data_IF_010131403546
#
_entry.id   IF_010131403546
#
_cell.length_a   1.000
_cell.length_b   1.000
_cell.length_c   1.000
_cell.angle_alpha   90.00
_cell.angle_beta   90.00
_cell.angle_gamma   90.00
#
_symmetry.space_group_name_H-M   'P 1'
#
loop_
_entity.id
_entity.type
_entity.pdbx_description
1 polymer ?
#
# COMPACT_ATOMS: atom_id res chain seq x y z
N UNK A 1 -19.57 -9.53 -4.35
CA UNK A 1 -18.88 -7.95 -4.35
C UNK A 1 -17.62 -7.51 -3.93
N UNK A 2 -16.64 -8.08 -3.33
CA UNK A 2 -15.40 -7.02 -2.73
C UNK A 2 -15.56 -5.76 -3.65
N UNK A 3 -15.74 -4.68 -2.58
CA UNK A 3 -15.35 -3.17 -2.93
C UNK A 3 -14.25 -2.97 -2.76
N UNK A 4 -13.31 -2.93 -4.31
CA UNK A 4 -12.27 -2.49 -4.69
C UNK A 4 -12.14 -0.85 -4.39
N UNK A 5 -11.28 -0.70 -2.91
CA UNK A 5 -10.93 0.38 -1.48
C UNK A 5 -10.05 1.32 -2.33
N UNK A 6 -9.96 1.99 -2.70
CA UNK A 6 -8.70 2.74 -2.70
C UNK A 6 -8.47 4.01 -2.50
N UNK A 7 -7.33 4.96 -2.30
CA UNK A 7 -7.25 6.21 -1.37
C UNK A 7 -7.85 6.12 -0.43
N UNK A 8 -8.17 5.39 0.48
CA UNK A 8 -8.51 4.88 2.10
C UNK A 8 -7.56 5.39 3.19
N UNK A 9 -7.82 6.13 4.30
CA UNK A 9 -7.05 6.13 5.50
C UNK A 9 -7.49 5.10 6.45
N UNK A 10 -6.80 4.96 7.57
CA UNK A 10 -7.25 4.66 8.81
C UNK A 10 -6.02 5.08 9.58
N UNK A 11 -6.33 5.45 10.87
CA UNK A 11 -5.57 6.21 11.96
C UNK A 11 -5.92 5.68 13.01
N UNK A 12 -7.10 4.99 13.68
CA UNK A 12 -7.54 4.57 14.99
C UNK A 12 -7.13 2.76 15.20
N UNK A 13 -6.32 2.66 15.81
CA UNK A 13 -5.71 0.88 15.60
C UNK A 13 -6.82 0.53 16.84
N UNK A 14 -6.81 -0.54 17.09
CA UNK A 14 -6.79 -1.34 18.48
C UNK A 14 -5.80 -1.11 19.40
N UNK A 15 -6.25 -0.62 20.63
CA UNK A 15 -5.26 0.08 21.38
C UNK A 15 -4.19 -0.97 22.06
N UNK A 16 -4.22 -2.59 22.06
CA UNK A 16 -3.35 -3.38 22.38
C UNK A 16 -2.40 -3.51 21.19
N UNK A 17 -2.56 -3.27 19.92
CA UNK A 17 -1.57 -3.49 18.91
C UNK A 17 -0.95 -2.42 18.95
N UNK A 18 0.89 -1.87 19.55
CA UNK A 18 1.39 -1.05 19.10
C UNK A 18 2.70 -1.51 18.42
N UNK A 19 2.31 -2.21 17.28
CA UNK A 19 3.32 -2.89 16.56
C UNK A 19 3.71 -2.69 15.68
N UNK A 20 5.08 -2.31 14.90
CA UNK A 20 5.33 -1.37 13.56
C UNK A 20 4.51 -2.02 12.12
N UNK A 21 3.98 -1.71 11.63
CA UNK A 21 3.40 -2.38 10.36
C UNK A 21 3.99 -1.58 8.78
N UNK A 22 4.66 -0.91 9.12
CA UNK A 22 5.32 -0.06 8.04
C UNK A 22 6.57 -0.39 8.26
N UNK A 23 7.40 -0.02 7.05
CA UNK A 23 9.31 0.13 7.32
C UNK A 23 9.50 1.05 5.69
N UNK A 24 10.49 1.95 6.45
CA UNK A 24 11.07 2.85 5.63
C UNK A 24 11.82 1.92 4.30
N UNK A 25 12.30 3.04 3.25
CA UNK A 25 13.03 2.44 2.05
C UNK A 25 14.60 1.68 2.68
N UNK A 26 14.98 1.80 3.38
CA UNK A 26 16.01 1.13 3.70
C UNK A 26 15.79 -0.38 4.87
N UNK A 27 14.51 -0.47 5.28
CA UNK A 27 13.67 -2.29 5.77
C UNK A 27 13.73 -1.53 7.18
N UNK A 28 13.75 -0.17 7.66
CA UNK A 28 13.79 0.06 8.93
C UNK A 28 12.40 -0.12 9.64
N UNK A 29 11.86 -0.76 10.34
CA UNK A 29 10.56 -0.46 10.98
C UNK A 29 10.63 1.00 11.42
N UNK A 30 9.20 1.24 10.71
CA UNK A 30 8.66 2.51 11.14
C UNK A 30 7.99 2.73 13.36
N UNK A 31 8.60 3.07 14.31
CA UNK A 31 8.31 3.04 15.14
C UNK A 31 6.73 3.82 15.45
N UNK A 32 5.71 2.93 16.24
CA UNK A 32 4.73 3.50 16.98
C UNK A 32 4.43 4.15 18.06
N UNK A 33 5.64 4.26 18.72
CA UNK A 33 5.52 4.90 20.05
C UNK A 33 5.21 6.43 20.02
N UNK A 34 5.03 6.94 21.30
CA UNK A 34 4.90 8.17 21.88
C UNK A 34 4.04 8.85 21.03
N UNK A 35 2.53 8.22 21.00
CA UNK A 35 0.94 8.59 20.03
C UNK A 35 1.67 8.97 18.46
N UNK A 36 2.81 8.42 18.16
CA UNK A 36 2.94 8.24 16.91
C UNK A 36 1.96 7.08 15.98
N UNK A 37 1.07 7.54 16.00
CA UNK A 37 -0.07 6.35 15.02
C UNK A 37 0.15 6.25 13.56
N UNK A 38 0.70 4.87 13.25
CA UNK A 38 0.59 4.71 12.11
C UNK A 38 -0.59 4.62 11.14
N UNK A 39 -0.39 6.18 10.03
CA UNK A 39 -1.41 6.01 9.48
C UNK A 39 -1.62 5.55 7.74
N UNK A 40 -1.82 4.20 8.12
CA UNK A 40 -2.02 3.69 6.71
C UNK A 40 -2.74 4.56 5.58
N UNK A 41 -1.93 5.23 4.44
CA UNK A 41 -2.47 5.48 3.27
C UNK A 41 -2.97 4.10 2.60
N UNK A 42 -4.09 3.25 2.37
CA UNK A 42 -4.14 2.65 1.74
C UNK A 42 -4.78 2.96 -0.04
N UNK A 43 -3.38 2.78 -0.85
CA UNK A 43 -3.53 2.95 -2.05
C UNK A 43 -4.45 2.00 -3.04
N UNK A 44 -4.65 0.58 -2.49
CA UNK A 44 -5.59 0.07 -3.00
C UNK A 44 -5.89 -1.43 -2.35
N UNK A 45 -6.84 -2.05 -2.33
CA UNK A 45 -7.43 -3.41 -1.81
C UNK A 45 -7.14 -4.52 -2.75
N UNK A 46 -6.81 -5.40 -3.08
CA UNK A 46 -7.22 -7.04 -3.49
C UNK A 46 -7.78 -7.37 -2.85
N UNK A 47 -8.50 -8.66 -3.12
CA UNK A 47 -9.53 -9.52 -2.37
C UNK A 47 -8.76 -10.31 -1.37
N UNK A 48 -7.33 -10.34 -0.96
CA UNK A 48 -6.63 -11.09 0.14
C UNK A 48 -5.51 -10.03 0.57
N UNK A 49 -5.12 -8.69 -0.07
CA UNK A 49 -3.92 -7.71 0.16
C UNK A 49 -4.47 -6.45 0.65
N UNK A 50 -3.58 -5.51 1.39
CA UNK A 50 -3.85 -4.39 1.49
C UNK A 50 -2.77 -3.83 0.91
N UNK A 51 -2.38 -2.87 -0.10
CA UNK A 51 -1.57 -2.34 -0.50
C UNK A 51 -1.70 -0.72 0.01
N UNK A 52 -0.31 -0.44 0.60
CA UNK A 52 -0.75 1.27 1.35
C UNK A 52 0.83 1.87 1.51
N UNK A 53 0.73 3.14 1.77
CA UNK A 53 1.75 4.23 2.26
C UNK A 53 1.87 4.10 3.57
N UNK A 54 2.85 5.05 3.84
CA UNK A 54 3.18 5.89 5.04
C UNK A 54 3.21 6.67 5.51
N UNK A 55 1.96 7.66 6.19
CA UNK A 55 1.68 9.14 6.09
C UNK A 55 2.65 9.55 7.76
N UNK A 56 3.15 10.68 7.18
CA UNK A 56 4.07 11.24 8.18
C UNK A 56 3.49 12.69 8.46
N UNK A 57 3.34 13.10 9.87
CA UNK A 57 3.35 14.69 9.93
C UNK A 57 4.21 15.45 9.75
N UNK A 58 4.16 16.59 8.64
CA UNK A 58 5.09 17.70 8.22
C UNK A 58 5.62 18.27 9.73
N UNK A 59 6.69 18.58 10.40
CA UNK A 59 6.70 19.65 11.53
C UNK A 59 8.56 19.81 11.36
N UNK A 60 8.73 21.35 11.57
CA UNK A 60 10.13 21.85 11.66
C UNK A 60 10.44 20.98 12.00
N UNK A 61 11.11 19.97 13.00
CA UNK A 61 11.86 19.10 13.27
C UNK A 61 11.96 18.44 12.12
N UNK A 62 11.42 17.75 11.51
CA UNK A 62 11.69 16.58 10.47
C UNK A 62 12.07 17.25 9.07
N UNK A 63 11.43 18.66 8.15
CA UNK A 63 11.66 19.53 7.41
C UNK A 63 12.65 19.43 6.91
N UNK A 64 13.47 19.31 7.03
CA UNK A 64 15.21 18.88 6.17
C UNK A 64 15.10 17.52 5.84
N UNK A 65 14.90 16.55 6.37
CA UNK A 65 14.88 15.42 6.31
C UNK A 65 13.56 15.27 4.61
N UNK A 66 12.49 15.68 4.95
CA UNK A 66 11.60 15.31 4.09
C UNK A 66 12.18 16.06 2.78
N UNK A 67 12.32 17.46 2.75
CA UNK A 67 12.65 18.08 1.57
C UNK A 67 13.74 17.55 0.96
N UNK A 68 15.09 17.14 1.51
CA UNK A 68 16.09 15.86 1.11
C UNK A 68 15.30 14.83 0.16
N UNK A 69 14.20 14.32 -0.06
CA UNK A 69 13.90 13.65 -0.43
C UNK A 69 12.09 14.30 -1.02
N UNK A 70 12.05 14.71 -1.31
CA UNK A 70 11.06 15.75 -1.66
C UNK A 70 10.91 14.89 -3.68
N UNK A 71 11.18 14.41 -4.28
CA UNK A 71 11.42 13.49 -5.43
C UNK A 71 10.51 12.24 -4.94
N UNK A 72 10.42 11.67 -3.88
CA UNK A 72 9.72 10.49 -3.53
C UNK A 72 8.78 10.51 -2.80
N UNK A 73 8.00 11.53 -2.06
CA UNK A 73 7.26 12.15 -0.94
C UNK A 73 6.27 12.96 -1.77
N UNK A 74 4.89 12.70 -1.79
CA UNK A 74 3.64 13.59 -2.06
C UNK A 74 3.95 14.60 -0.55
N UNK A 75 4.14 16.06 -1.04
CA UNK A 75 3.89 16.70 0.44
C UNK A 75 3.06 17.80 0.43
N UNK A 76 1.57 17.46 1.16
CA UNK A 76 0.85 17.99 1.63
C UNK A 76 0.89 19.36 2.55
N UNK A 77 1.35 20.76 1.65
CA UNK A 77 1.78 21.71 2.89
C UNK A 77 0.45 22.37 2.81
N UNK A 78 -0.15 23.13 3.88
CA UNK A 78 -0.82 23.61 4.65
C UNK A 78 -2.35 22.88 4.75
N UNK A 79 -2.38 21.89 4.73
CA UNK A 79 -3.61 20.90 4.75
C UNK A 79 -2.96 19.40 5.25
N UNK A 80 -4.02 18.58 5.94
CA UNK A 80 -3.90 17.46 5.97
C UNK A 80 -4.49 15.81 4.82
N UNK A 81 -4.18 15.36 5.26
CA UNK A 81 -4.49 14.12 4.30
C UNK A 81 -5.83 14.39 4.21
N UNK A 82 -6.55 14.71 4.96
CA UNK A 82 -8.13 14.71 5.26
C UNK A 82 -8.73 16.25 4.86
N UNK A 83 -8.09 16.31 3.75
CA UNK A 83 -8.27 17.91 3.07
C UNK A 83 -8.27 18.70 4.25
N UNK A 84 -8.10 18.92 5.38
CA UNK A 84 -8.36 20.04 6.72
C UNK A 84 -7.63 20.51 6.58
N UNK A 85 -7.84 22.52 6.92
CA UNK A 85 -6.13 22.92 7.49
C UNK A 85 -5.75 22.32 8.44
N UNK A 86 -4.43 22.41 8.42
CA UNK A 86 -3.26 22.08 9.69
C UNK A 86 -3.70 23.08 10.90
N UNK A 87 -3.62 22.51 12.10
CA UNK A 87 -3.35 22.80 13.36
C UNK A 87 -2.07 22.49 13.98
N UNK A 88 -2.08 23.65 15.09
CA UNK A 88 -1.11 23.31 16.03
C UNK A 88 0.60 23.79 15.46
N UNK A 89 1.41 22.87 15.74
CA UNK A 89 2.59 23.17 15.19
C UNK A 89 3.24 22.06 13.94
N UNK A 90 2.18 21.64 13.34
CA UNK A 90 2.00 20.70 11.96
C UNK A 90 2.14 21.78 11.02
N UNK A 91 3.25 21.59 9.91
CA UNK A 91 3.31 21.89 8.47
C UNK A 91 2.16 21.72 7.76
N UNK A 92 2.07 20.28 7.21
CA UNK A 92 1.53 19.27 6.53
C UNK A 92 1.23 18.05 7.21
N UNK A 93 1.30 17.10 5.78
CA UNK A 93 1.26 15.36 5.99
C UNK A 93 2.32 15.23 4.79
N UNK A 94 2.87 14.48 5.31
CA UNK A 94 3.50 13.91 3.61
C UNK A 94 3.69 12.42 3.44
N UNK A 95 3.41 11.89 2.46
CA UNK A 95 2.93 10.83 2.00
C UNK A 95 4.42 9.94 1.48
N UNK A 96 4.71 8.76 1.55
CA UNK A 96 6.13 8.28 1.57
C UNK A 96 5.44 7.52 0.20
N UNK A 97 6.29 7.76 -1.32
CA UNK A 97 6.09 6.88 -2.28
C UNK A 97 6.93 6.76 -2.74
N UNK A 98 8.37 5.86 -2.15
CA UNK A 98 9.26 5.16 -2.44
C UNK A 98 9.04 3.65 -1.73
N UNK A 99 7.87 3.40 -1.00
CA UNK A 99 7.93 2.19 -0.12
C UNK A 99 6.28 1.81 -0.40
N UNK A 100 5.90 0.88 -0.81
CA UNK A 100 5.10 -0.04 -0.59
C UNK A 100 4.47 -0.89 0.18
N UNK A 101 3.71 -0.49 1.31
CA UNK A 101 3.60 -1.55 2.39
C UNK A 101 2.38 -2.75 1.92
N UNK A 102 2.46 -4.16 2.44
CA UNK A 102 1.94 -5.10 1.86
C UNK A 102 1.57 -5.86 3.44
N UNK A 103 0.16 -6.30 3.45
CA UNK A 103 -0.83 -7.29 4.76
C UNK A 103 -1.41 -7.81 4.06
N UNK A 104 -1.93 -8.97 4.27
CA UNK A 104 -3.27 -9.78 4.48
C UNK A 104 -4.21 -8.64 4.38
N UNK A 105 -5.23 -8.83 3.64
CA UNK A 105 -6.62 -8.20 4.23
C UNK A 105 -7.13 -8.03 5.83
N UNK A 106 -7.26 -9.25 5.87
CA UNK A 106 -7.98 -9.97 7.34
C UNK A 106 -6.87 -9.53 8.51
N UNK A 107 -5.81 -9.87 8.13
CA UNK A 107 -4.63 -9.23 9.25
C UNK A 107 -4.91 -7.75 9.33
N UNK A 108 -4.62 -6.77 8.40
CA UNK A 108 -5.06 -5.67 8.25
C UNK A 108 -6.23 -4.99 9.17
N UNK A 109 -7.56 -5.23 8.44
CA UNK A 109 -8.57 -4.85 8.81
C UNK A 109 -8.59 -5.31 10.69
N UNK A 110 -8.37 -6.09 11.26
CA UNK A 110 -8.28 -6.62 12.81
C UNK A 110 -7.43 -5.68 13.07
N UNK A 111 -6.25 -4.77 13.11
CA UNK A 111 -5.49 -4.25 13.31
C UNK A 111 -5.93 -2.49 13.75
N UNK A 112 -7.60 -2.59 13.00
CA UNK A 112 -8.08 -1.24 13.61
C UNK A 112 -9.53 -0.80 13.85
N UNK A 113 -10.01 -0.18 14.97
CA UNK A 113 -10.91 -0.18 15.48
C UNK A 113 -12.26 -0.09 14.38
N UNK A 114 -13.54 -0.82 14.63
CA UNK A 114 -14.55 -0.62 13.65
C UNK A 114 -15.14 0.55 14.03
N UNK A 115 -16.14 1.08 13.46
CA UNK A 115 -16.85 2.26 13.21
C UNK A 115 -16.47 3.71 13.91
N UNK A 116 -14.84 3.28 13.78
CA UNK A 116 -14.50 5.13 14.27
C UNK A 116 -14.36 5.47 12.38
N UNK A 117 -14.53 7.14 12.59
CA UNK A 117 -14.92 7.69 11.54
C UNK A 117 -13.53 8.00 10.63
N UNK A 118 -12.33 8.17 11.16
CA UNK A 118 -11.46 8.14 10.33
C UNK A 118 -10.60 6.52 9.93
N UNK A 119 -11.81 5.28 10.23
CA UNK A 119 -11.07 4.35 9.93
C UNK A 119 -12.02 4.32 8.70
N UNK A 120 -11.19 3.39 7.23
CA UNK A 120 -11.84 3.42 6.15
C UNK A 120 -12.34 5.40 5.23
N UNK A 121 -11.81 6.17 6.09
CA UNK A 121 -11.94 7.23 5.32
C UNK A 121 -11.50 7.37 3.85
N UNK A 122 -12.30 8.07 3.28
CA UNK A 122 -11.70 7.89 1.53
C UNK A 122 -11.50 9.57 1.34
N UNK A 123 -10.09 9.57 0.82
CA UNK A 123 -9.28 10.73 0.08
C UNK A 123 -9.77 11.47 -0.29
N UNK A 124 -9.58 13.13 -0.76
CA UNK A 124 -10.05 13.68 -1.42
C UNK A 124 -9.75 13.17 -3.14
N UNK A 125 -10.05 13.10 -4.55
CA UNK A 125 -9.64 12.56 -5.33
C UNK A 125 -8.36 13.15 -5.95
N UNK A 126 -8.56 14.55 -5.83
CA UNK A 126 -7.12 14.97 -6.20
C UNK A 126 -5.96 14.89 -5.61
N UNK A 127 -5.71 14.17 -3.93
CA UNK A 127 -4.99 14.14 -3.16
C UNK A 127 -4.69 12.17 -3.66
N UNK A 128 -5.77 11.25 -4.22
CA UNK A 128 -5.57 10.36 -4.61
C UNK A 128 -4.82 10.78 -6.32
N UNK A 129 -5.20 11.50 -6.88
CA UNK A 129 -4.57 11.74 -8.21
C UNK A 129 -2.99 12.05 -8.18
N UNK A 130 -2.50 13.06 -7.05
CA UNK A 130 -1.20 13.34 -7.00
C UNK A 130 -0.46 12.23 -6.56
N UNK A 131 -1.32 11.34 -5.83
CA UNK A 131 -0.14 9.87 -5.23
C UNK A 131 -0.30 9.01 -6.09
N UNK A 132 -1.03 8.96 -6.96
CA UNK A 132 -0.71 7.93 -8.60
C UNK A 132 0.56 8.60 -9.11
N UNK A 133 0.16 9.76 -9.11
CA UNK A 133 1.63 10.50 -10.25
C UNK A 133 2.93 10.35 -9.15
N UNK A 134 3.06 10.41 -8.44
CA UNK A 134 4.18 10.03 -7.63
C UNK A 134 4.87 9.06 -7.93
N UNK A 135 3.75 7.96 -7.66
CA UNK A 135 4.14 6.47 -8.00
C UNK A 135 4.43 6.13 -9.04
N UNK A 136 3.81 6.54 -9.98
CA UNK A 136 4.81 6.93 -11.58
C UNK A 136 5.83 7.01 -11.85
N UNK A 137 5.75 8.18 -11.08
CA UNK A 137 7.51 8.78 -11.24
C UNK A 137 8.35 7.49 -10.81
N UNK A 138 8.18 6.93 -9.33
CA UNK A 138 8.59 6.73 -8.63
C UNK A 138 8.93 4.88 -8.87
N UNK A 139 7.91 4.09 -9.95
CA UNK A 139 7.74 3.21 -10.07
C UNK A 139 8.76 1.85 -10.56
N UNK A 140 9.91 2.32 -11.24
CA UNK A 140 11.17 1.62 -11.26
C UNK A 140 12.03 1.65 -10.00
N UNK A 141 11.91 2.32 -9.12
CA UNK A 141 12.25 2.43 -7.96
C UNK A 141 11.35 1.84 -6.46
N UNK A 142 10.60 1.90 -6.28
CA UNK A 142 9.96 1.54 -4.99
C UNK A 142 10.44 0.08 -4.38
N UNK A 143 10.22 0.17 -3.50
CA UNK A 143 10.66 -0.64 -2.01
C UNK A 143 9.35 -1.42 -1.47
N UNK A 144 9.58 -2.82 -1.58
CA UNK A 144 7.79 -3.56 -1.06
C UNK A 144 8.57 -4.23 0.38
N UNK A 145 7.66 -3.59 0.90
CA UNK A 145 7.60 -4.99 2.74
C UNK A 145 6.60 -5.31 3.21
N UNK A 146 6.65 -6.83 2.99
CA UNK A 146 5.62 -7.66 3.47
C UNK A 146 5.71 -7.34 4.80
N UNK A 147 3.99 -7.56 5.89
CA UNK A 147 4.16 -7.69 6.87
C UNK A 147 3.32 -9.53 6.84
N UNK A 148 3.44 -10.78 7.31
CA UNK A 148 2.98 -11.79 7.28
C UNK A 148 2.31 -12.08 8.89
N UNK A 149 2.59 -11.84 9.93
CA UNK A 149 2.24 -11.52 11.13
C UNK A 149 2.66 -10.93 12.16
N UNK A 150 2.42 -11.37 13.25
CA UNK A 150 2.83 -10.68 14.70
C UNK A 150 2.89 -12.19 15.96
N UNK A 151 4.36 -12.24 16.28
CA UNK A 151 4.40 -13.22 17.31
C UNK A 151 5.10 -12.26 18.53
N UNK A 152 5.40 -12.78 19.64
CA UNK A 152 6.14 -12.85 20.49
C UNK A 152 6.35 -11.13 20.65
N UNK A 153 5.76 -10.28 20.58
CA UNK A 153 5.75 -9.03 20.62
C UNK A 153 6.49 -8.07 19.40
N UNK A 154 6.52 -8.63 18.57
CA UNK A 154 6.85 -8.14 17.26
C UNK A 154 6.32 -8.59 15.93
N UNK A 155 6.64 -7.70 15.35
CA UNK A 155 5.98 -7.93 13.58
C UNK A 155 6.94 -8.50 12.85
N UNK A 156 6.46 -9.83 12.39
CA UNK A 156 7.11 -10.97 11.46
C UNK A 156 7.04 -9.78 9.99
N UNK A 157 8.36 -10.53 9.43
CA UNK A 157 8.37 -9.35 8.25
C UNK A 157 8.41 -10.41 7.52
N UNK A 158 8.12 -10.42 5.74
CA UNK A 158 8.17 -11.57 4.28
C UNK A 158 9.63 -11.87 4.18
N UNK A 159 10.58 -10.74 4.24
CA UNK A 159 11.95 -10.28 4.51
C UNK A 159 12.59 -11.73 5.27
N UNK A 160 12.53 -11.93 6.70
CA UNK A 160 12.70 -12.75 7.43
C UNK A 160 12.45 -14.02 6.94
N UNK A 161 11.56 -14.61 6.07
CA UNK A 161 11.54 -15.74 5.62
C UNK A 161 13.16 -16.29 4.35
N UNK A 162 13.71 -15.37 4.09
CA UNK A 162 14.80 -15.26 3.50
C UNK A 162 16.05 -16.26 4.10
N UNK A 163 15.74 -16.24 5.09
CA UNK A 163 16.88 -17.06 6.42
C UNK A 163 17.01 -18.52 5.98
N UNK A 164 15.99 -19.11 5.22
CA UNK A 164 15.97 -20.37 4.67
C UNK A 164 16.06 -20.46 2.93
N UNK A 165 16.78 -20.96 2.27
CA UNK A 165 16.70 -21.33 0.73
C UNK A 165 15.52 -21.26 0.04
N UNK A 166 14.67 -22.17 1.12
CA UNK A 166 13.03 -22.40 0.18
C UNK A 166 11.99 -20.72 0.86
N UNK A 167 12.36 -20.50 1.70
CA UNK A 167 12.02 -19.27 1.88
C UNK A 167 12.50 -17.83 0.94
N UNK A 168 13.72 -17.86 0.67
CA UNK A 168 14.31 -17.19 -0.22
C UNK A 168 13.24 -16.92 -1.24
N UNK A 169 13.25 -18.49 -2.43
CA UNK A 169 12.79 -18.72 -3.68
C UNK A 169 10.79 -17.98 -2.92
N UNK A 170 10.28 -18.71 -1.51
CA UNK A 170 8.84 -18.00 -1.34
C UNK A 170 8.83 -16.43 -1.49
N UNK A 171 10.04 -15.30 -0.80
CA UNK A 171 10.34 -14.26 -0.68
C UNK A 171 10.26 -13.78 -2.55
N UNK A 172 11.43 -14.34 -3.55
CA UNK A 172 11.03 -13.71 -4.82
C UNK A 172 9.94 -14.11 -5.57
N UNK A 173 9.44 -15.48 -5.26
CA UNK A 173 7.72 -15.29 -5.74
C UNK A 173 7.34 -14.44 -5.73
N UNK A 174 6.39 -14.06 -3.79
CA UNK A 174 5.80 -12.93 -3.26
C UNK A 174 6.34 -11.25 -4.63
N UNK A 175 7.20 -11.34 -4.01
CA UNK A 175 8.10 -9.86 -4.33
C UNK A 175 7.83 -9.65 -5.68
N UNK A 176 7.79 -10.51 -6.96
CA UNK A 176 6.98 -10.59 -8.18
C UNK A 176 5.72 -10.21 -8.70
N UNK A 177 5.02 -10.85 -7.76
CA UNK A 177 3.38 -11.01 -7.92
C UNK A 177 3.49 -9.61 -7.22
N UNK A 178 3.59 -9.16 -6.10
CA UNK A 178 3.45 -8.17 -5.50
C UNK A 178 3.89 -6.75 -6.40
N UNK A 179 5.05 -6.67 -7.09
CA UNK A 179 5.58 -5.68 -8.39
C UNK A 179 4.98 -5.74 -9.68
N UNK A 180 4.33 -6.81 -9.15
CA UNK A 180 3.43 -6.79 -10.97
C UNK A 180 1.78 -5.97 -10.57
N UNK A 181 1.45 -6.62 -9.16
CA UNK A 181 -0.02 -6.57 -9.25
C UNK A 181 -0.04 -4.71 -9.17
N UNK A 182 1.30 -3.88 -8.10
CA UNK A 182 1.12 -2.83 -8.04
C UNK A 182 1.61 -1.77 -9.48
N UNK A 183 2.46 -2.28 -10.05
CA UNK A 183 2.79 -1.82 -10.92
C UNK A 183 1.74 -1.50 -12.18
N UNK A 184 1.03 -2.99 -12.34
CA UNK A 184 -0.85 -2.57 -13.05
C UNK A 184 -2.00 -1.50 -12.86
N UNK A 185 -1.63 -1.73 -11.18
CA UNK A 185 -2.51 -0.64 -10.44
C UNK A 185 -1.83 0.66 -10.91
N UNK A 186 -0.46 1.24 -11.05
CA UNK A 186 0.03 2.76 -11.24
C UNK A 186 -0.24 2.72 -12.86
N UNK A 187 0.13 1.55 -13.85
CA UNK A 187 -0.08 1.80 -15.22
C UNK A 187 -1.47 2.05 -15.43
N UNK A 188 -2.39 1.25 -15.90
CA UNK A 188 -3.47 1.46 -15.76
C UNK A 188 -4.04 2.74 -15.36
N UNK A 189 -3.75 3.12 -14.00
CA UNK A 189 -4.33 4.43 -14.02
C UNK A 189 -3.74 5.35 -14.77
N UNK A 190 -2.75 5.46 -15.22
CA UNK A 190 -1.88 6.48 -16.46
C UNK A 190 -2.10 6.30 -17.44
N UNK A 191 -3.03 5.02 -17.85
CA UNK A 191 -3.48 4.94 -18.96
C UNK A 191 -4.93 5.62 -19.39
N UNK A 192 -5.27 6.03 -18.23
CA UNK A 192 -6.76 6.55 -18.18
C UNK A 192 -6.54 8.17 -19.11
N UNK A 193 -7.42 8.35 -19.56
CA UNK A 193 -7.89 9.92 -19.95
C UNK A 193 -7.36 10.70 -19.06
N UNK A 194 -6.79 11.69 -19.25
CA UNK A 194 -6.40 13.09 -18.03
C UNK A 194 -7.52 14.05 -18.08
N UNK A 195 -8.19 14.00 -19.31
CA UNK A 195 -9.55 14.92 -19.12
C UNK A 195 -10.60 13.69 -18.27
N UNK A 196 -10.76 12.66 -18.60
CA UNK A 196 -11.69 12.11 -17.76
C UNK A 196 -11.26 12.09 -15.93
N UNK A 197 -10.30 11.96 -16.11
CA UNK A 197 -9.52 11.84 -14.58
C UNK A 197 -10.44 13.46 -13.96
N UNK A 198 -9.61 15.00 -14.63
CA UNK A 198 -9.91 15.61 -13.89
C UNK A 198 -11.18 16.33 -14.10
N UNK A 199 -12.12 15.72 -14.54
CA UNK A 199 -13.95 15.92 -15.15
C UNK A 199 -14.67 15.65 -13.57
N UNK A 200 -13.61 14.91 -12.80
CA UNK A 200 -14.02 13.24 -11.83
C UNK A 200 -13.74 14.29 -10.61
N UNK A 201 -12.57 15.52 -10.31
CA UNK A 201 -11.45 15.33 -8.70
C UNK A 201 -12.54 16.13 -8.29
N UNK A 202 -13.31 16.83 -8.42
CA UNK A 202 -14.16 17.37 -7.75
C UNK A 202 -15.62 17.13 -7.26
N UNK A 203 -16.04 15.62 -7.89
CA UNK A 203 -17.06 14.39 -7.02
C UNK A 203 -16.50 13.06 -6.83
N UNK A 204 -16.32 12.85 -5.31
CA UNK A 204 -15.87 11.75 -4.99
C UNK A 204 -16.66 10.37 -5.44
N UNK A 205 -17.75 10.42 -5.55
CA UNK A 205 -18.48 9.17 -5.52
C UNK A 205 -18.48 8.96 -7.37
N UNK A 206 -18.67 10.23 -8.09
CA UNK A 206 -17.99 9.79 -9.61
C UNK A 206 -16.99 9.07 -9.97
N UNK A 207 -15.74 9.81 -9.54
CA UNK A 207 -14.62 9.50 -9.11
C UNK A 207 -14.33 8.22 -8.92
N UNK A 208 -15.11 7.98 -8.18
CA UNK A 208 -14.99 6.27 -7.78
C UNK A 208 -15.99 5.26 -8.05
N UNK A 209 -16.58 5.55 -8.59
CA UNK A 209 -17.73 4.84 -9.48
C UNK A 209 -16.92 4.41 -11.23
N UNK A 210 -16.19 5.26 -11.27
CA UNK A 210 -15.57 5.53 -12.47
C UNK A 210 -14.21 4.57 -12.72
N UNK A 211 -13.29 5.31 -11.53
CA UNK A 211 -11.93 3.84 -11.65
C UNK A 211 -11.92 2.67 -10.72
N UNK A 212 -12.82 2.24 -10.18
CA UNK A 212 -12.93 0.79 -9.60
C UNK A 212 -13.14 0.14 -10.76
N UNK A 213 -14.14 0.07 -11.57
CA UNK A 213 -14.35 -0.78 -12.58
C UNK A 213 -12.98 -1.30 -13.06
N UNK A 214 -12.10 0.00 -13.65
CA UNK A 214 -10.98 -0.28 -14.18
C UNK A 214 -10.11 -0.95 -13.52
N UNK A 215 -9.65 -0.89 -12.51
CA UNK A 215 -9.00 -1.55 -11.50
C UNK A 215 -9.32 -3.27 -11.26
N UNK A 216 -10.70 -3.46 -11.32
CA UNK A 216 -11.17 -4.92 -10.67
C UNK A 216 -10.77 -5.44 -12.35
N UNK A 217 -10.90 -5.23 -13.87
CA UNK A 217 -11.03 -5.97 -14.92
C UNK A 217 -9.75 -6.08 -14.98
N UNK A 218 -8.45 -5.23 -14.89
CA UNK A 218 -6.90 -5.28 -15.19
C UNK A 218 -6.09 -6.20 -13.82
N UNK A 219 -6.88 -6.52 -12.85
CA UNK A 219 -6.26 -7.03 -11.93
C UNK A 219 -6.82 -8.66 -11.77
N UNK A 220 -8.09 -9.07 -12.12
CA UNK A 220 -8.50 -10.34 -12.13
C UNK A 220 -7.82 -10.78 -13.44
N UNK A 221 -7.46 -10.29 -14.78
CA UNK A 221 -6.04 -10.98 -15.64
C UNK A 221 -4.69 -10.90 -14.86
N UNK A 222 -4.51 -10.07 -13.72
CA UNK A 222 -3.09 -10.27 -13.04
C UNK A 222 -3.39 -11.51 -12.07
N UNK A 223 -4.32 -11.55 -11.36
CA UNK A 223 -4.56 -12.81 -10.51
C UNK A 223 -4.84 -14.26 -11.26
N UNK A 224 -5.24 -13.99 -12.49
CA UNK A 224 -5.64 -15.36 -13.39
C UNK A 224 -4.33 -16.00 -14.24
N UNK A 225 -3.71 -15.25 -14.16
CA UNK A 225 -1.65 -15.11 -14.69
C UNK A 225 -1.01 -15.81 -13.65
N UNK A 226 -1.67 -15.52 -12.51
CA UNK A 226 -0.75 -16.28 -10.92
C UNK A 226 -1.11 -17.61 -10.73
N UNK A 227 -2.68 -17.85 -11.38
CA UNK A 227 -3.27 -18.89 -10.71
C UNK A 227 -2.86 -19.90 -11.70
N UNK A 228 -2.78 -19.47 -13.16
CA UNK A 228 -2.12 -20.56 -14.61
C UNK A 228 -0.22 -20.74 -13.66
N UNK A 229 0.31 -19.92 -13.26
CA UNK A 229 1.82 -19.89 -13.12
C UNK A 229 1.81 -21.22 -12.33
N UNK A 230 0.80 -21.18 -10.98
CA UNK A 230 0.61 -21.95 -10.25
C UNK A 230 0.84 -23.27 -10.34
N UNK A 231 -0.71 -23.45 -11.27
CA UNK A 231 -0.99 -24.91 -11.61
C UNK A 231 0.53 -25.62 -12.53
N UNK A 232 0.54 -24.49 -13.48
CA UNK A 232 1.77 -24.82 -14.01
C UNK A 232 3.16 -25.60 -13.59
N UNK A 233 3.75 -25.06 -12.23
CA UNK A 233 4.68 -25.55 -11.43
C UNK A 233 4.37 -26.82 -10.97
N UNK A 234 3.07 -26.93 -10.36
CA UNK A 234 2.42 -27.99 -9.69
C UNK A 234 2.50 -29.62 -10.52
N UNK A 235 2.22 -29.26 -12.02
CA UNK A 235 2.17 -30.37 -12.72
C UNK A 235 3.59 -30.39 -13.42
N UNK A 236 4.62 -29.33 -13.35
CA UNK A 236 6.20 -30.18 -13.04
C UNK A 236 6.36 -30.54 -12.24
N UNK A 237 6.14 -30.19 -11.19
CA UNK A 237 6.61 -30.81 -10.11
C UNK A 237 6.14 -32.73 -10.03
N UNK A 238 4.83 -32.93 -10.43
CA UNK A 238 4.11 -33.75 -10.41
C UNK A 238 4.88 -35.56 -11.21
N UNK A 239 5.41 -34.93 -12.48
CA UNK A 239 5.40 -35.40 -13.32
C UNK A 239 7.60 -35.69 -13.90
N UNK A 240 8.09 -34.72 -12.79
CA UNK A 240 9.67 -34.84 -12.46
C UNK A 240 9.28 -36.27 -11.47
N UNK A 241 8.66 -35.91 -10.29
CA UNK A 241 8.91 -37.11 -9.14
C UNK A 241 8.34 -38.61 -10.39
N UNK A 242 7.23 -38.49 -11.29
CA UNK A 242 7.02 -39.94 -11.81
C UNK A 242 8.39 -40.90 -12.64
N UNK A 243 9.63 -39.59 -12.73
CA UNK A 243 10.11 -39.89 -13.68
C UNK A 243 11.52 -40.45 -12.70
N UNK A 244 10.93 -40.90 -11.13
CA UNK A 244 12.32 -41.27 -10.49
C UNK A 244 11.92 -42.28 -9.74
N UNK A 245 10.95 -43.07 -10.05
CA UNK A 245 10.19 -43.98 -9.69
C UNK A 245 10.56 -45.13 -10.87
#
# INVERSE_FOLDING_TARGET
MNSVMFGIVFKFRNLDNTLPIARDRFSRPIETSDYKLHRPYVVFYSDDKVYYLSVKTLKKENEASIYRNQDKNLILLNKTIYNEPVKGKALGNVIDCSVVNIMDRKLFEQLYQEDEYYNNYQLAPWIYDEVMNKLYENKNKLVFNGVVGFNNNRTEWMLDKTKTEQGRLEYEKWRTRVEKVITTVIETYHSISRDEIEKRLNNQDEYVKFISPIYYNELEYVYNSFEMDDKWEEYQKSNSNKHKM
#
